data_IF_459229620928
#
_entry.id   IF_459229620928
#
_cell.length_a   1.000
_cell.length_b   1.000
_cell.length_c   1.000
_cell.angle_alpha   90.00
_cell.angle_beta   90.00
_cell.angle_gamma   90.00
#
_symmetry.space_group_name_H-M   'P 1'
#
loop_
_entity.id
_entity.type
_entity.pdbx_description
1 polymer ?
#
# COMPACT_ATOMS: atom_id res chain seq x y z
N UNK A 1 -8.57 -9.31 31.98
CA UNK A 1 -7.23 -9.18 30.80
C UNK A 1 -8.04 -8.55 29.56
N UNK A 2 -7.89 -7.72 29.35
CA UNK A 2 -7.96 -7.13 27.97
C UNK A 2 -6.98 -7.54 27.09
N UNK A 3 -6.93 -7.80 26.20
CA UNK A 3 -5.91 -8.46 24.89
C UNK A 3 -5.84 -7.11 24.35
N UNK A 4 -4.31 -7.31 23.96
CA UNK A 4 -3.93 -6.08 23.45
C UNK A 4 -4.13 -6.20 22.26
N UNK A 5 -4.82 -4.90 21.77
CA UNK A 5 -5.12 -4.74 20.37
C UNK A 5 -4.38 -4.53 19.15
N UNK A 6 -4.40 -5.86 18.15
CA UNK A 6 -3.33 -5.89 17.12
C UNK A 6 -2.89 -4.22 16.23
N UNK A 7 -1.93 -3.47 16.31
CA UNK A 7 -2.08 -2.13 15.99
C UNK A 7 -2.19 -2.26 14.40
N UNK A 8 -3.02 -1.98 13.31
CA UNK A 8 -3.16 -2.05 11.95
C UNK A 8 -1.30 -1.41 11.29
N UNK A 9 -0.88 -0.72 11.26
CA UNK A 9 0.15 -0.74 11.47
C UNK A 9 1.61 -0.35 12.18
N UNK A 10 2.62 -0.65 12.40
CA UNK A 10 4.21 0.38 13.20
C UNK A 10 4.99 0.42 12.32
N UNK A 11 5.46 1.92 12.57
CA UNK A 11 6.57 2.64 12.38
C UNK A 11 7.47 2.13 12.72
N UNK A 12 8.56 1.81 11.55
CA UNK A 12 10.01 0.78 11.54
C UNK A 12 10.07 1.63 12.78
N UNK A 13 10.58 2.82 12.78
CA UNK A 13 11.23 3.90 13.85
C UNK A 13 10.70 4.22 14.86
N UNK A 14 9.38 3.46 15.14
CA UNK A 14 8.71 4.03 16.36
C UNK A 14 9.36 3.52 17.83
N UNK A 15 9.57 4.27 18.67
CA UNK A 15 10.05 3.75 20.11
C UNK A 15 9.34 3.24 21.30
N UNK A 16 7.99 3.59 20.57
CA UNK A 16 6.74 3.21 21.17
C UNK A 16 6.00 1.93 20.94
N UNK A 17 6.30 1.43 19.96
CA UNK A 17 5.57 0.74 19.18
C UNK A 17 6.91 -0.49 18.57
N UNK A 18 7.34 -1.38 19.68
CA UNK A 18 8.49 -2.37 19.50
C UNK A 18 7.96 -3.24 18.37
N UNK A 19 8.65 -3.10 17.21
CA UNK A 19 8.25 -4.67 16.50
C UNK A 19 8.78 -6.14 17.00
N UNK A 20 9.15 -5.90 18.04
CA UNK A 20 9.75 -7.46 19.19
C UNK A 20 8.69 -7.42 19.79
N UNK A 21 7.15 -6.72 19.89
CA UNK A 21 6.49 -7.41 20.84
C UNK A 21 5.15 -8.30 20.03
N UNK A 22 5.69 -8.08 18.53
CA UNK A 22 4.42 -8.72 18.08
C UNK A 22 5.34 -9.36 16.90
N UNK A 23 6.02 -10.92 17.55
CA UNK A 23 6.40 -11.79 16.61
C UNK A 23 5.44 -12.26 15.52
N UNK A 24 5.76 -12.43 14.20
CA UNK A 24 5.29 -13.45 13.46
C UNK A 24 3.70 -12.70 12.58
N UNK A 25 3.68 -11.88 13.13
CA UNK A 25 2.21 -11.21 12.08
C UNK A 25 2.22 -10.28 10.87
N UNK A 26 3.75 -9.48 11.06
CA UNK A 26 4.14 -8.40 9.99
C UNK A 26 4.47 -9.28 9.06
N UNK A 27 3.83 -8.97 7.49
CA UNK A 27 4.64 -9.80 6.98
C UNK A 27 5.75 -9.16 6.03
N UNK A 28 6.30 -8.04 6.15
CA UNK A 28 7.56 -7.05 5.56
C UNK A 28 7.17 -5.62 5.84
N UNK A 29 8.23 -4.33 5.30
CA UNK A 29 7.94 -3.40 5.36
C UNK A 29 6.79 -2.89 3.98
N UNK A 30 6.28 -1.72 4.28
CA UNK A 30 5.60 -1.10 3.42
C UNK A 30 5.49 0.27 3.47
N UNK A 31 5.71 1.15 2.16
CA UNK A 31 5.27 2.67 2.03
C UNK A 31 4.07 3.25 2.27
N UNK A 32 3.85 3.90 2.83
CA UNK A 32 2.51 4.24 3.33
C UNK A 32 2.21 4.94 2.00
N UNK A 33 2.76 5.77 1.32
CA UNK A 33 2.39 6.63 0.08
C UNK A 33 3.00 5.72 -0.80
N UNK A 34 2.23 5.79 -1.53
CA UNK A 34 2.53 4.47 -2.83
C UNK A 34 3.77 5.63 -3.98
N UNK A 35 4.00 6.77 -3.23
CA UNK A 35 5.59 7.35 -4.24
C UNK A 35 6.92 6.59 -4.16
N UNK A 36 7.34 5.88 -5.03
CA UNK A 36 8.65 5.25 -5.06
C UNK A 36 9.72 5.91 -4.69
N UNK A 37 9.50 7.83 -4.82
CA UNK A 37 10.71 8.17 -4.67
C UNK A 37 10.87 8.63 -2.84
N UNK A 38 9.46 8.24 -2.33
CA UNK A 38 9.85 8.55 -0.60
C UNK A 38 9.95 7.29 -0.07
N UNK A 39 11.67 7.11 0.30
CA UNK A 39 12.01 6.10 1.07
C UNK A 39 12.48 6.87 2.57
N UNK A 40 12.03 7.40 3.05
CA UNK A 40 11.87 7.74 4.55
C UNK A 40 11.31 6.73 5.16
N UNK A 41 12.59 6.79 6.66
CA UNK A 41 11.82 5.84 7.70
C UNK A 41 10.54 5.96 7.53
N UNK A 42 9.47 7.20 8.03
CA UNK A 42 8.39 7.73 8.71
C UNK A 42 7.82 7.56 7.92
N UNK A 43 8.12 7.11 6.23
CA UNK A 43 7.17 6.31 5.14
C UNK A 43 6.71 5.20 5.11
N UNK A 44 7.50 4.43 6.24
CA UNK A 44 8.03 2.75 5.93
C UNK A 44 7.38 2.08 7.48
N UNK A 45 6.22 1.54 7.24
CA UNK A 45 5.63 0.57 8.16
C UNK A 45 5.26 -0.77 8.24
N UNK A 46 5.56 -1.51 8.91
CA UNK A 46 5.52 -2.71 9.43
C UNK A 46 3.93 -2.92 9.22
N UNK A 47 3.42 -3.59 7.99
CA UNK A 47 1.74 -4.52 8.19
C UNK A 47 1.71 -5.37 8.07
N UNK A 48 0.77 -6.39 8.62
CA UNK A 48 0.39 -7.67 8.13
C UNK A 48 -0.06 -7.59 6.78
N UNK A 49 -0.36 -9.44 6.30
CA UNK A 49 -0.91 -9.24 4.89
C UNK A 49 -2.12 -8.88 5.12
N UNK A 50 -3.05 -8.97 5.61
CA UNK A 50 -4.66 -8.50 5.85
C UNK A 50 -4.39 -6.73 5.62
N UNK A 51 -3.85 -6.42 6.46
CA UNK A 51 -4.07 -4.63 6.77
C UNK A 51 -3.00 -4.25 5.28
N UNK A 52 -2.13 -4.56 4.63
CA UNK A 52 -1.45 -4.40 3.30
C UNK A 52 -2.80 -4.32 2.12
N UNK A 53 -3.18 -5.57 2.14
CA UNK A 53 -4.30 -5.38 1.27
C UNK A 53 -5.71 -4.71 1.62
N UNK A 54 -5.82 -4.08 2.96
CA UNK A 54 -6.62 -3.45 3.19
C UNK A 54 -6.32 -1.76 2.58
N UNK A 55 -5.22 -1.30 2.96
CA UNK A 55 -4.57 -0.40 2.53
C UNK A 55 -4.56 -0.44 0.75
N UNK A 56 -3.89 -1.26 0.25
CA UNK A 56 -3.97 -1.07 -0.83
C UNK A 56 -5.35 -1.11 -1.80
N UNK A 57 -6.45 -1.50 -1.21
CA UNK A 57 -7.80 -1.64 -1.72
C UNK A 57 -7.92 -0.28 -2.53
N UNK A 58 -8.22 0.81 -1.90
CA UNK A 58 -8.20 1.68 -2.72
C UNK A 58 -7.90 2.59 -4.03
N UNK A 59 -6.41 2.02 -3.93
CA UNK A 59 -5.33 2.28 -5.08
C UNK A 59 -5.47 1.30 -6.52
N UNK A 60 -5.87 -0.48 -5.96
CA UNK A 60 -6.32 -0.85 -6.56
C UNK A 60 -7.67 -0.71 -7.36
N UNK A 61 -8.73 -0.03 -6.72
CA UNK A 61 -10.07 -0.11 -6.72
C UNK A 61 -9.85 1.55 -8.03
N UNK A 62 -8.88 1.89 -8.24
CA UNK A 62 -8.84 3.08 -8.90
C UNK A 62 -7.78 2.41 -10.27
N UNK A 63 -7.27 1.61 -10.01
CA UNK A 63 -6.05 1.05 -10.78
C UNK A 63 -6.80 0.84 -12.42
N UNK A 64 -7.99 -0.19 -12.52
CA UNK A 64 -8.35 -0.65 -13.41
C UNK A 64 -9.03 0.77 -14.43
N UNK A 65 -9.43 2.04 -14.18
CA UNK A 65 -10.05 2.93 -14.37
C UNK A 65 -8.97 3.92 -15.07
N UNK A 66 -7.82 4.00 -14.74
CA UNK A 66 -6.34 4.56 -15.11
C UNK A 66 -5.88 3.67 -16.58
N UNK A 67 -6.03 2.72 -16.11
CA UNK A 67 -5.67 1.15 -17.50
C UNK A 67 -6.15 1.55 -18.50
N UNK A 68 -7.71 1.34 -18.28
CA UNK A 68 -8.86 1.25 -19.48
C UNK A 68 -8.75 3.04 -20.07
N UNK A 69 -8.71 4.00 -19.55
CA UNK A 69 -8.65 5.47 -20.44
C UNK A 69 -7.33 5.49 -20.85
N UNK A 70 -6.35 5.10 -20.37
CA UNK A 70 -5.01 5.18 -20.61
C UNK A 70 -4.94 4.16 -22.21
N UNK A 71 -5.10 2.91 -22.63
CA UNK A 71 -5.93 1.90 -22.94
C UNK A 71 -6.82 2.62 -24.39
N UNK A 72 -7.42 2.91 -24.19
CA UNK A 72 -8.31 3.50 -25.10
C UNK A 72 -7.81 4.86 -25.73
N UNK A 73 -7.12 6.14 -24.79
CA UNK A 73 -6.27 7.49 -25.40
C UNK A 73 -5.49 6.77 -26.26
N UNK A 74 -4.66 5.31 -26.16
CA UNK A 74 -3.12 5.39 -26.92
C UNK A 74 -4.42 4.77 -28.30
N UNK A 75 -5.10 4.14 -27.95
CA UNK A 75 -5.90 3.48 -29.19
C UNK A 75 -6.21 4.74 -30.26
N UNK A 76 -7.20 5.54 -29.59
CA UNK A 76 -7.66 7.34 -30.19
C UNK A 76 -6.10 7.72 -30.83
N UNK A 77 -5.02 7.65 -30.46
CA UNK A 77 -3.91 8.51 -30.86
C UNK A 77 -2.96 7.55 -31.70
N UNK A 78 -2.98 6.23 -31.81
CA UNK A 78 -2.10 5.60 -32.66
C UNK A 78 -2.86 4.79 -33.66
N UNK A 79 -4.46 4.64 -33.53
CA UNK A 79 -4.76 3.34 -34.26
C UNK A 79 -6.13 4.43 -34.98
N UNK A 80 -6.67 5.45 -34.63
CA UNK A 80 -7.66 6.46 -35.07
C UNK A 80 -8.96 6.08 -34.51
N UNK A 81 -10.03 6.49 -34.24
CA UNK A 81 -11.24 6.44 -33.46
C UNK A 81 -11.62 5.28 -33.89
N UNK A 82 -11.86 4.64 -33.10
CA UNK A 82 -12.60 2.73 -33.12
C UNK A 82 -12.28 1.94 -34.16
N UNK A 83 -10.79 1.52 -34.16
CA UNK A 83 -10.17 0.23 -34.25
C UNK A 83 -10.18 -1.29 -33.23
#
# INVERSE_FOLDING_TARGET
MALPHHPASVQVNNPAGKLSEWPGQFTGLRSLNHDPRDNRLRNLHALCQRCRLLHDRTYHRAQPWKTMRRRWAMGDLFLGLYA
#
